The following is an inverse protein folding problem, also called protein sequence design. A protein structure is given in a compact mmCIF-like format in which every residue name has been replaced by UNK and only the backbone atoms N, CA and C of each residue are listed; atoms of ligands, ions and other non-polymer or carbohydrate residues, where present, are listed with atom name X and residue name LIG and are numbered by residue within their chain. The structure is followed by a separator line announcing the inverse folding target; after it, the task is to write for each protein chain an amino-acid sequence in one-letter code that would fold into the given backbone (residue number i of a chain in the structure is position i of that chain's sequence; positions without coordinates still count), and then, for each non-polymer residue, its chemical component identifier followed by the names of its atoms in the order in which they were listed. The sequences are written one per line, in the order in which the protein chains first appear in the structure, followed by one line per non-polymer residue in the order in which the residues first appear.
data_IF_715043126969
#
_entry.id   IF_715043126969
#
_cell.length_a   1.000
_cell.length_b   1.000
_cell.length_c   1.000
_cell.angle_alpha   90.00
_cell.angle_beta   90.00
_cell.angle_gamma   90.00
#
_symmetry.space_group_name_H-M   'P 1'
#
loop_
_entity.id
_entity.type
_entity.pdbx_description
1 polymer ?
#
# COMPACT_ATOMS: atom_id res chain seq x y z
N UNK A 1 2.50 -8.30 8.92
CA UNK A 1 2.28 -6.57 9.17
C UNK A 1 2.34 -5.59 7.86
N UNK A 2 1.80 -4.57 8.48
CA UNK A 2 1.42 -3.86 7.18
C UNK A 2 1.77 -2.30 7.75
N UNK A 3 2.13 -1.63 6.52
CA UNK A 3 2.58 -0.20 6.40
C UNK A 3 1.75 1.10 6.58
N UNK A 4 1.79 1.71 7.04
CA UNK A 4 0.12 2.65 7.34
C UNK A 4 0.65 4.59 7.34
N UNK A 5 1.18 5.21 6.41
CA UNK A 5 1.51 6.87 6.42
C UNK A 5 3.05 6.99 7.42
N UNK A 6 3.82 5.65 6.99
CA UNK A 6 4.85 6.04 7.24
C UNK A 6 5.98 4.79 8.76
N UNK A 7 4.81 4.08 9.08
CA UNK A 7 4.90 3.12 10.04
C UNK A 7 4.65 2.04 9.94
N UNK A 8 5.41 0.67 10.03
CA UNK A 8 4.81 -0.41 10.21
C UNK A 8 4.43 -1.17 11.52
N UNK A 9 3.17 -1.74 11.43
CA UNK A 9 2.49 -1.93 12.67
C UNK A 9 2.36 -3.08 12.34
N UNK A 10 1.68 -4.45 13.41
CA UNK A 10 0.99 -5.76 13.45
C UNK A 10 0.05 -5.46 12.93
N UNK A 11 -0.58 -6.38 12.03
CA UNK A 11 -2.23 -6.71 11.38
C UNK A 11 -3.32 -6.69 12.32
N UNK A 12 -2.89 -6.97 13.43
CA UNK A 12 -4.13 -6.99 14.57
C UNK A 12 -4.26 -6.16 15.39
N UNK A 13 -3.04 -5.40 15.12
CA UNK A 13 -2.99 -3.25 15.22
C UNK A 13 -3.89 -2.44 14.97
N UNK A 14 -4.01 -2.55 13.33
CA UNK A 14 -4.37 -1.26 12.91
C UNK A 14 -5.98 -1.75 12.59
N UNK A 15 -6.98 -0.95 13.33
CA UNK A 15 -8.28 -0.72 12.89
C UNK A 15 -8.78 0.39 11.57
N UNK A 16 -9.48 0.54 11.47
CA UNK A 16 -10.43 0.91 10.42
C UNK A 16 -11.51 1.13 11.27
N UNK A 17 -12.81 2.23 10.58
CA UNK A 17 -13.82 2.25 11.52
C UNK A 17 -15.03 1.69 10.39
N UNK A 18 -15.69 1.07 11.00
CA UNK A 18 -16.70 -0.13 10.96
C UNK A 18 -17.90 1.28 9.77
N UNK A 19 -17.60 2.83 10.64
CA UNK A 19 -18.71 3.45 9.41
C UNK A 19 -17.60 4.52 8.36
N UNK A 20 -16.10 3.64 7.92
CA UNK A 20 -15.77 4.25 7.09
C UNK A 20 -16.01 3.53 5.56
N UNK A 21 -16.55 4.82 4.66
CA UNK A 21 -16.98 4.50 3.29
C UNK A 21 -16.47 3.26 2.70
N UNK A 22 -15.39 2.86 2.70
CA UNK A 22 -14.51 1.64 2.06
C UNK A 22 -14.91 0.93 2.47
N UNK A 23 -15.89 0.38 4.26
CA UNK A 23 -16.24 -0.46 4.08
C UNK A 23 -17.80 -1.12 3.92
N UNK A 24 -18.69 0.83 4.46
CA UNK A 24 -19.79 0.97 3.71
C UNK A 24 -20.40 0.34 2.77
N UNK A 25 -19.38 0.83 1.59
CA UNK A 25 -19.67 1.14 0.31
C UNK A 25 -18.68 0.34 -0.45
N UNK A 26 -17.95 0.17 -0.37
CA UNK A 26 -16.60 -0.16 -1.03
C UNK A 26 -15.79 0.63 -1.90
N UNK A 27 -16.02 1.88 -1.42
CA UNK A 27 -15.57 3.15 -1.85
C UNK A 27 -14.01 2.90 -1.61
N UNK A 28 -13.38 2.55 -2.60
CA UNK A 28 -12.46 2.48 -2.40
C UNK A 28 -11.09 1.77 -3.87
N UNK A 29 -9.71 1.72 -3.76
CA UNK A 29 -9.06 1.44 -4.76
C UNK A 29 -8.06 0.36 -4.01
N UNK A 30 -7.20 -0.23 -4.71
CA UNK A 30 -6.08 -1.25 -4.36
C UNK A 30 -5.46 -0.80 -5.55
N UNK A 31 -3.60 -1.28 -5.41
CA UNK A 31 -2.81 -1.91 -6.38
C UNK A 31 -2.12 -3.23 -5.81
N UNK A 32 -1.58 -3.97 -6.87
CA UNK A 32 -1.25 -5.44 -6.17
C UNK A 32 0.27 -5.18 -7.16
N UNK A 33 1.50 -5.34 -6.79
CA UNK A 33 2.55 -5.29 -6.86
C UNK A 33 3.36 -6.50 -6.64
N UNK A 34 4.15 -7.07 -7.06
CA UNK A 34 5.42 -7.70 -6.59
C UNK A 34 6.73 -7.23 -6.43
N UNK A 35 7.49 -7.67 -5.33
CA UNK A 35 8.88 -7.72 -4.89
C UNK A 35 9.84 -8.84 -5.89
N UNK A 36 10.68 -8.62 -6.45
CA UNK A 36 11.51 -10.02 -6.79
C UNK A 36 13.33 -9.43 -6.14
N UNK A 37 13.73 -10.37 -5.48
CA UNK A 37 14.71 -10.33 -4.57
C UNK A 37 15.01 -8.85 -3.41
N UNK A 38 13.58 -9.16 -3.04
CA UNK A 38 13.50 -7.90 -2.26
C UNK A 38 13.68 -6.43 -2.43
N UNK A 39 13.05 -6.35 -3.68
CA UNK A 39 12.86 -5.16 -4.56
C UNK A 39 11.77 -4.88 -4.88
N UNK A 40 10.62 -4.11 -4.84
CA UNK A 40 9.53 -3.60 -4.93
C UNK A 40 10.10 -3.38 -6.95
N UNK A 41 9.28 -3.94 -7.63
CA UNK A 41 9.68 -3.74 -9.00
C UNK A 41 8.70 -2.88 -9.70
N UNK A 42 9.04 -1.75 -11.02
CA UNK A 42 8.30 -1.07 -11.25
C UNK A 42 7.40 -0.25 -10.06
N UNK A 43 7.58 0.42 -9.39
CA UNK A 43 6.61 0.57 -8.13
C UNK A 43 6.41 2.04 -8.29
N UNK A 44 6.76 2.81 -8.99
CA UNK A 44 6.52 4.53 -9.82
C UNK A 44 5.51 4.06 -10.77
N UNK A 45 5.50 3.09 -11.61
CA UNK A 45 4.44 2.72 -12.91
C UNK A 45 2.70 2.15 -11.62
N UNK A 46 3.04 1.31 -11.02
CA UNK A 46 1.85 0.93 -9.90
C UNK A 46 1.27 2.49 -9.10
N UNK A 47 2.40 3.18 -8.50
CA UNK A 47 2.14 4.43 -8.02
C UNK A 47 0.86 5.34 -8.93
N UNK A 48 1.88 5.26 -10.12
CA UNK A 48 0.94 6.40 -11.63
C UNK A 48 -0.22 5.73 -11.86
N UNK A 49 -0.75 4.35 -11.58
CA UNK A 49 -1.96 3.88 -12.02
C UNK A 49 -2.99 3.99 -10.72
N UNK A 50 -2.24 3.71 -9.91
CA UNK A 50 -2.96 4.03 -8.74
C UNK A 50 -3.95 5.30 -8.54
N UNK A 51 -2.55 6.51 -8.74
CA UNK A 51 -3.12 8.17 -8.49
C UNK A 51 -4.28 8.36 -9.67
N UNK A 52 -3.65 7.81 -11.02
CA UNK A 52 -4.61 7.76 -12.05
C UNK A 52 -5.87 7.35 -12.30
N UNK A 53 -6.14 5.97 -11.40
CA UNK A 53 -7.63 5.34 -11.32
C UNK A 53 -8.25 6.15 -9.59
N UNK A 54 -7.77 6.53 -9.09
CA UNK A 54 -7.83 7.50 -8.05
C UNK A 54 -8.71 9.32 -8.68
N UNK A 55 -7.86 9.33 -9.76
CA UNK A 55 -8.49 10.87 -10.47
C UNK A 55 -9.64 10.15 -11.10
N UNK A 56 -9.91 9.02 -11.68
CA UNK A 56 -11.12 8.55 -12.86
C UNK A 56 -12.14 8.54 -11.68
N UNK A 57 -11.73 8.11 -10.59
CA UNK A 57 -12.82 7.47 -9.44
C UNK A 57 -13.29 8.55 -8.48
N UNK A 58 -12.28 10.36 -8.68
CA UNK A 58 -12.96 11.33 -7.80
C UNK A 58 -12.40 11.21 -6.80
N UNK A 59 -11.27 10.41 -5.91
CA UNK A 59 -10.50 10.10 -4.92
C UNK A 59 -9.77 10.88 -5.03
N UNK A 60 -9.44 11.71 -3.51
CA UNK A 60 -8.09 12.70 -3.20
C UNK A 60 -7.30 11.54 -2.37
N UNK A 61 -6.29 11.11 -3.52
CA UNK A 61 -4.44 10.69 -2.59
C UNK A 61 -3.58 11.75 -2.57
N UNK A 62 -3.56 11.63 -0.53
CA UNK A 62 -2.48 12.25 -0.36
C UNK A 62 -0.73 11.76 -0.86
N UNK A 63 -0.11 12.24 -1.37
CA UNK A 63 1.17 11.75 -2.07
C UNK A 63 2.24 11.87 -1.09
N UNK A 64 2.18 11.87 0.27
CA UNK A 64 2.67 11.54 1.59
C UNK A 64 2.56 10.51 2.32
N UNK A 65 1.21 10.02 1.95
CA UNK A 65 0.38 8.58 2.41
C UNK A 65 0.94 7.89 1.35
N UNK A 66 1.67 7.82 0.08
CA UNK A 66 2.22 6.29 -0.65
C UNK A 66 3.61 5.90 -0.09
N UNK A 67 3.97 4.73 -0.52
CA UNK A 67 4.79 4.33 -0.09
C UNK A 67 6.31 4.63 -1.16
N UNK A 68 7.33 4.64 -0.50
CA UNK A 68 8.13 5.01 -1.62
C UNK A 68 9.20 3.63 -1.35
N UNK A 69 10.04 3.76 -2.02
CA UNK A 69 10.92 2.17 -2.12
C UNK A 69 11.39 1.66 -1.57
N UNK A 70 11.87 2.53 -0.10
CA UNK A 70 12.50 2.29 0.93
C UNK A 70 11.22 2.11 2.12
N UNK A 71 10.15 2.46 2.37
CA UNK A 71 8.98 2.33 3.02
C UNK A 71 8.38 0.58 2.24
N UNK A 72 8.91 0.21 1.23
CA UNK A 72 8.50 -0.84 0.99
C UNK A 72 9.32 -2.33 1.12
N UNK A 73 10.70 -1.52 1.26
CA UNK A 73 11.92 -2.81 2.10
C UNK A 73 11.70 -2.61 3.20
N UNK A 74 11.46 -1.72 4.36
CA UNK A 74 11.21 -1.84 5.37
C UNK A 74 9.98 -2.66 6.17
N UNK A 75 8.64 -2.72 4.83
CA UNK A 75 7.74 -3.53 5.08
C UNK A 75 8.41 -4.85 4.77
N UNK A 76 9.29 -5.20 4.17
CA UNK A 76 9.30 -6.72 3.36
C UNK A 76 10.62 -7.43 4.68
N UNK A 77 11.18 -6.35 5.28
CA UNK A 77 12.17 -7.03 6.13
C UNK A 77 11.44 -7.10 7.37
N UNK A 78 10.33 -6.30 7.70
CA UNK A 78 9.43 -6.71 9.12
C UNK A 78 8.83 -7.51 9.09
N UNK A 79 7.92 -8.18 8.06
CA UNK A 79 7.62 -9.74 7.20
C UNK A 79 8.95 -10.55 7.57
N UNK A 80 9.95 -10.19 7.87
CA UNK A 80 11.02 -11.59 7.33
C UNK A 80 11.37 -11.95 5.96
N UNK A 81 10.34 -11.42 5.36
CA UNK A 81 10.83 -11.40 3.73
C UNK A 81 12.12 -10.77 2.92
N UNK A 82 13.22 -11.69 2.19
CA UNK A 82 14.54 -11.40 2.05
C UNK A 82 14.11 -11.96 0.05
N UNK A 83 13.28 -12.76 -0.01
CA UNK A 83 12.98 -12.62 -1.53
C UNK A 83 11.79 -12.00 -2.51
N UNK A 84 10.88 -12.68 -3.09
CA UNK A 84 9.83 -12.33 -3.51
C UNK A 84 8.87 -12.30 -3.30
N UNK A 85 7.67 -11.72 -2.92
CA UNK A 85 6.36 -11.35 -2.16
C UNK A 85 5.42 -10.76 -3.08
N UNK A 86 4.34 -10.86 -3.05
CA UNK A 86 2.99 -10.23 -3.19
C UNK A 86 2.79 -9.03 -2.38
N UNK A 87 2.76 -7.88 -2.59
CA UNK A 87 2.34 -6.53 -1.80
C UNK A 87 0.67 -6.04 -2.46
N UNK A 88 0.28 -5.62 -1.40
CA UNK A 88 -0.91 -4.96 -1.49
C UNK A 88 -1.00 -3.99 -1.23
#
# INVERSE_FOLDING_TARGET
MIWVGGRVVPDDQLSVSVLDRTFEHGLGLFETLRSWSGRATLLDRHLSRLRRSAEELGLLIDPSALPDAEAVAILLRANGVEGDAMLR
#
